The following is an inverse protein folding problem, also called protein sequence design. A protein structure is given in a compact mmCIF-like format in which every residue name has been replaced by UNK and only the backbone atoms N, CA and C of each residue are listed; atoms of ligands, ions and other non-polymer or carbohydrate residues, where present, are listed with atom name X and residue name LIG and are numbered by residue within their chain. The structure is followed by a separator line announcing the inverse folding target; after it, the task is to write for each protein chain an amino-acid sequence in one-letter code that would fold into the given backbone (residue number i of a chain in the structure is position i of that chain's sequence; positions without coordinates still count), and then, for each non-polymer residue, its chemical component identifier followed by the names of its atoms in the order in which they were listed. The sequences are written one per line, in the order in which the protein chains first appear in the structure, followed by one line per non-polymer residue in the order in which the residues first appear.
data_IF_640120202515
#
_entry.id   IF_640120202515
#
_cell.length_a   1.000
_cell.length_b   1.000
_cell.length_c   1.000
_cell.angle_alpha   90.00
_cell.angle_beta   90.00
_cell.angle_gamma   90.00
#
_symmetry.space_group_name_H-M   'P 1'
#
loop_
_entity.id
_entity.type
_entity.pdbx_description
1 polymer ?
#
# COMPACT_ATOMS: atom_id res chain seq x y z
N UNK A 1 -47.10 97.35 -47.03
CA UNK A 1 -47.43 96.50 -46.07
C UNK A 1 -46.80 95.32 -45.61
N UNK A 2 -45.80 94.68 -44.92
CA UNK A 2 -45.75 94.50 -43.73
C UNK A 2 -46.92 93.31 -43.73
N UNK A 3 -46.73 92.08 -43.64
CA UNK A 3 -46.63 91.30 -42.00
C UNK A 3 -45.39 89.77 -42.09
N UNK A 4 -45.23 90.03 -40.79
CA UNK A 4 -44.02 88.69 -40.71
C UNK A 4 -44.86 88.07 -39.77
N UNK A 5 -44.94 86.43 -40.37
CA UNK A 5 -45.19 85.42 -39.36
C UNK A 5 -44.64 84.65 -39.54
N UNK A 6 -44.01 84.42 -37.96
CA UNK A 6 -42.99 83.17 -37.49
C UNK A 6 -43.08 81.59 -37.90
N UNK A 7 -41.61 81.09 -37.77
CA UNK A 7 -41.58 79.55 -37.43
C UNK A 7 -42.41 78.80 -36.51
N UNK A 8 -42.72 77.63 -36.71
CA UNK A 8 -43.19 77.14 -35.31
C UNK A 8 -42.72 75.71 -36.06
N UNK A 9 -41.71 75.09 -34.92
CA UNK A 9 -40.90 73.88 -35.20
C UNK A 9 -42.18 72.91 -34.22
N UNK A 10 -42.47 71.94 -35.10
CA UNK A 10 -43.14 70.74 -33.74
C UNK A 10 -42.15 70.48 -33.01
N UNK A 11 -42.32 70.47 -31.85
CA UNK A 11 -41.56 69.91 -30.64
C UNK A 11 -42.08 68.80 -30.29
N UNK A 12 -41.25 67.60 -30.17
CA UNK A 12 -41.29 66.34 -29.86
C UNK A 12 -41.76 66.05 -28.04
N UNK A 13 -42.74 66.20 -28.18
CA UNK A 13 -43.27 65.59 -26.75
C UNK A 13 -42.70 64.16 -26.12
N UNK A 14 -41.67 64.53 -25.48
CA UNK A 14 -41.48 63.01 -25.24
C UNK A 14 -41.55 62.86 -23.85
N UNK A 15 -43.06 62.17 -23.78
CA UNK A 15 -43.83 61.62 -22.42
C UNK A 15 -42.54 60.90 -21.70
N UNK A 16 -42.01 60.98 -20.48
CA UNK A 16 -41.46 60.12 -19.62
C UNK A 16 -42.61 59.07 -18.65
N UNK A 17 -42.83 58.64 -18.95
CA UNK A 17 -44.00 57.59 -18.53
C UNK A 17 -42.82 56.77 -17.36
N UNK A 18 -43.40 57.17 -15.83
CA UNK A 18 -43.19 56.76 -14.27
C UNK A 18 -43.42 55.56 -14.40
N UNK A 19 -42.48 54.86 -14.14
CA UNK A 19 -42.22 53.47 -13.86
C UNK A 19 -43.61 53.23 -12.53
N UNK A 20 -44.44 52.46 -12.76
CA UNK A 20 -45.17 51.83 -11.91
C UNK A 20 -44.84 50.94 -10.31
N UNK A 21 -45.19 51.28 -9.50
CA UNK A 21 -44.69 50.18 -8.12
C UNK A 21 -44.99 48.73 -8.29
N UNK A 22 -46.47 48.72 -9.26
CA UNK A 22 -46.24 46.91 -9.69
C UNK A 22 -45.02 46.60 -10.62
N UNK A 23 -45.08 47.11 -11.57
CA UNK A 23 -43.77 47.02 -12.80
C UNK A 23 -42.51 46.41 -11.95
N UNK A 24 -42.38 47.77 -10.74
CA UNK A 24 -40.85 47.49 -9.76
C UNK A 24 -41.01 46.08 -9.29
N UNK A 25 -41.77 46.04 -8.73
CA UNK A 25 -42.08 44.33 -7.59
C UNK A 25 -42.21 42.97 -8.28
N UNK A 26 -42.88 43.26 -9.58
CA UNK A 26 -42.74 41.83 -10.95
C UNK A 26 -41.63 41.95 -11.01
N UNK A 27 -40.32 42.79 -11.32
CA UNK A 27 -39.06 42.87 -11.65
C UNK A 27 -38.15 42.34 -10.35
N UNK A 28 -38.45 42.52 -9.14
CA UNK A 28 -37.43 42.05 -7.91
C UNK A 28 -38.53 40.96 -7.98
N UNK A 29 -39.37 40.34 -8.38
CA UNK A 29 -40.06 38.87 -8.04
C UNK A 29 -39.16 37.98 -9.49
N UNK A 30 -39.10 38.08 -10.34
CA UNK A 30 -38.59 37.97 -11.62
C UNK A 30 -36.58 38.05 -10.88
N UNK A 31 -36.47 38.73 -10.80
CA UNK A 31 -34.82 39.09 -10.26
C UNK A 31 -34.49 37.91 -8.96
N UNK A 32 -35.42 37.54 -8.49
CA UNK A 32 -35.25 37.14 -7.13
C UNK A 32 -35.66 35.56 -7.82
N UNK A 33 -35.89 35.22 -8.72
CA UNK A 33 -36.01 33.83 -9.19
C UNK A 33 -35.11 33.35 -9.66
N UNK A 34 -34.53 34.34 -10.80
CA UNK A 34 -33.39 34.06 -11.43
C UNK A 34 -32.04 34.22 -11.00
N UNK A 35 -31.71 34.81 -9.67
CA UNK A 35 -30.69 34.39 -8.93
C UNK A 35 -30.31 33.48 -7.51
N UNK A 36 -32.08 33.09 -7.85
CA UNK A 36 -32.14 31.66 -6.52
C UNK A 36 -32.32 30.54 -7.61
N UNK A 37 -31.95 30.68 -8.91
CA UNK A 37 -31.78 29.62 -9.67
C UNK A 37 -30.51 29.48 -10.07
N UNK A 38 -29.84 30.75 -10.38
CA UNK A 38 -28.27 30.50 -10.03
C UNK A 38 -27.18 30.07 -9.21
N UNK A 39 -27.84 30.76 -8.00
CA UNK A 39 -27.24 30.24 -6.45
C UNK A 39 -26.85 28.78 -6.31
N UNK A 40 -27.94 27.64 -6.61
CA UNK A 40 -28.08 26.31 -6.85
C UNK A 40 -27.21 26.00 -7.56
N UNK A 41 -27.16 26.13 -8.87
CA UNK A 41 -26.08 25.68 -9.80
C UNK A 41 -24.92 25.96 -9.55
N UNK A 42 -24.69 27.05 -9.14
CA UNK A 42 -23.42 27.36 -8.62
C UNK A 42 -22.73 26.62 -7.19
N UNK A 43 -23.79 26.75 -6.33
CA UNK A 43 -23.55 25.44 -5.36
C UNK A 43 -22.92 23.55 -5.82
N UNK A 44 -23.47 23.71 -7.00
CA UNK A 44 -23.32 22.27 -7.30
C UNK A 44 -22.00 22.31 -8.64
N UNK A 45 -21.81 23.04 -9.49
CA UNK A 45 -20.81 23.32 -9.91
C UNK A 45 -19.44 23.28 -8.72
N UNK A 46 -19.86 24.44 -7.67
CA UNK A 46 -18.54 24.40 -6.71
C UNK A 46 -18.00 23.10 -6.24
N UNK A 47 -19.21 22.14 -5.67
CA UNK A 47 -18.84 21.02 -5.05
C UNK A 47 -18.98 20.05 -5.84
N UNK A 48 -19.17 19.81 -6.98
CA UNK A 48 -18.94 18.99 -8.25
C UNK A 48 -16.79 19.27 -8.89
N UNK A 49 -16.85 20.52 -8.51
CA UNK A 49 -15.62 20.85 -8.94
C UNK A 49 -14.67 20.21 -7.57
N UNK A 50 -14.83 20.44 -6.40
CA UNK A 50 -14.20 20.32 -5.34
C UNK A 50 -14.18 18.65 -5.19
N UNK A 51 -15.21 17.48 -5.77
CA UNK A 51 -15.13 16.32 -6.06
C UNK A 51 -14.47 15.89 -7.05
N UNK A 52 -14.08 16.76 -8.36
CA UNK A 52 -13.03 16.18 -9.31
C UNK A 52 -12.02 16.61 -8.97
N UNK A 53 -11.27 17.12 -8.24
CA UNK A 53 -10.06 18.11 -7.56
C UNK A 53 -9.67 16.71 -6.07
N UNK A 54 -10.61 16.72 -5.34
CA UNK A 54 -10.08 15.73 -4.78
C UNK A 54 -9.93 13.78 -5.48
N UNK A 55 -10.64 13.34 -6.12
CA UNK A 55 -10.97 12.52 -7.35
C UNK A 55 -9.07 12.28 -7.59
N UNK A 56 -9.01 13.32 -8.56
CA UNK A 56 -7.79 13.23 -9.08
C UNK A 56 -6.40 13.41 -8.50
N UNK A 57 -6.46 14.32 -7.18
CA UNK A 57 -5.33 14.25 -6.15
C UNK A 57 -5.00 12.57 -5.29
N UNK A 58 -5.84 11.85 -4.98
CA UNK A 58 -5.88 11.14 -4.28
C UNK A 58 -5.58 9.69 -5.28
N UNK A 59 -5.53 9.59 -6.66
CA UNK A 59 -5.18 8.76 -8.00
C UNK A 59 -3.75 9.57 -7.86
N UNK A 60 -3.03 10.74 -7.78
CA UNK A 60 -1.83 11.16 -8.42
C UNK A 60 -0.85 11.30 -7.07
N UNK A 61 -1.34 11.01 -5.36
CA UNK A 61 -0.75 10.72 -4.68
C UNK A 61 -0.30 9.22 -4.44
N UNK A 62 -1.27 7.95 -4.90
CA UNK A 62 -1.28 6.92 -5.02
C UNK A 62 -0.19 6.84 -6.08
N UNK A 63 -0.44 6.98 -7.23
CA UNK A 63 0.50 6.25 -8.27
C UNK A 63 2.00 7.09 -7.79
N UNK A 64 2.33 8.77 -7.30
CA UNK A 64 3.55 9.01 -6.42
C UNK A 64 4.20 7.94 -5.57
N UNK A 65 3.13 6.90 -5.20
CA UNK A 65 3.12 6.22 -3.72
C UNK A 65 3.98 5.28 -4.33
N UNK A 66 3.38 4.42 -5.07
CA UNK A 66 3.87 3.16 -6.08
C UNK A 66 5.12 3.40 -7.17
N UNK A 67 5.28 4.35 -7.35
CA UNK A 67 6.79 4.86 -7.94
C UNK A 67 8.03 4.70 -6.65
N UNK A 68 7.51 5.61 -5.76
CA UNK A 68 8.56 5.83 -4.51
C UNK A 68 8.67 4.45 -3.79
N UNK A 69 7.31 3.46 -4.00
CA UNK A 69 7.80 2.40 -3.22
C UNK A 69 8.70 1.19 -4.12
N UNK A 70 8.27 1.30 -5.20
CA UNK A 70 9.03 0.20 -6.09
C UNK A 70 10.39 0.89 -6.01
N UNK A 71 10.63 2.17 -6.00
CA UNK A 71 12.40 2.35 -6.07
C UNK A 71 13.13 2.09 -4.95
N UNK A 72 12.06 1.90 -3.37
CA UNK A 72 12.91 1.61 -2.49
C UNK A 72 13.04 0.31 -1.83
N UNK A 73 12.25 -0.86 -2.60
CA UNK A 73 12.27 -2.13 -2.90
C UNK A 73 12.84 -2.30 -3.86
N UNK A 74 13.86 -1.68 -5.02
CA UNK A 74 14.46 -2.31 -5.73
C UNK A 74 16.32 -1.78 -5.34
N UNK A 75 15.76 -1.31 -4.04
CA UNK A 75 17.23 -0.69 -3.30
C UNK A 75 17.37 -1.86 -2.09
N UNK A 76 16.45 -1.58 -1.49
CA UNK A 76 16.64 -3.15 -0.41
C UNK A 76 17.18 -4.41 -0.73
N UNK A 77 18.21 -3.99 0.65
CA UNK A 77 18.80 -5.26 0.75
C UNK A 77 18.32 -6.57 2.01
N UNK A 78 16.90 -6.34 2.61
CA UNK A 78 16.20 -6.89 2.91
C UNK A 78 14.32 -6.48 3.14
N UNK A 79 13.71 -7.19 3.09
CA UNK A 79 12.47 -6.88 3.48
C UNK A 79 11.48 -8.31 4.28
N UNK A 80 10.91 -7.44 4.83
CA UNK A 80 9.29 -8.41 5.64
C UNK A 80 8.04 -7.77 5.70
N UNK A 81 7.35 -8.55 4.83
CA UNK A 81 6.43 -8.35 4.31
C UNK A 81 4.87 -9.09 4.93
N UNK A 82 3.88 -8.39 5.14
CA UNK A 82 2.28 -8.74 5.95
C UNK A 82 1.39 -8.02 4.52
N UNK A 83 0.01 -8.50 4.75
CA UNK A 83 -0.86 -7.94 3.99
C UNK A 83 -1.03 -6.82 4.21
N UNK A 84 -0.61 -6.20 5.74
CA UNK A 84 -1.08 -4.75 5.76
C UNK A 84 0.05 -3.60 5.63
N UNK A 85 1.25 -4.59 6.17
CA UNK A 85 2.53 -3.62 6.19
C UNK A 85 3.74 -4.21 5.54
N UNK A 86 4.98 -3.54 5.35
CA UNK A 86 6.31 -4.05 4.51
C UNK A 86 7.53 -3.12 5.24
N UNK A 87 8.05 -3.98 5.62
CA UNK A 87 9.63 -3.06 6.45
C UNK A 87 10.40 -3.60 4.98
N UNK A 88 11.32 -2.86 5.13
CA UNK A 88 12.69 -2.89 4.24
C UNK A 88 13.51 -2.81 4.56
N UNK A 89 14.92 -2.73 4.58
CA UNK A 89 16.03 -2.29 5.53
C UNK A 89 16.60 -1.66 3.61
N UNK A 90 16.90 -0.50 4.05
CA UNK A 90 17.64 -0.02 2.78
C UNK A 90 19.37 0.49 3.50
N UNK A 91 20.40 0.41 2.49
CA UNK A 91 21.71 0.41 2.50
C UNK A 91 21.83 1.70 2.74
N UNK A 92 22.95 2.64 3.20
CA UNK A 92 23.06 4.07 3.32
C UNK A 92 22.96 4.94 1.96
N UNK A 93 23.46 4.27 0.83
CA UNK A 93 23.37 5.22 -0.54
C UNK A 93 22.07 5.08 -1.12
N UNK A 94 21.22 4.14 -0.55
CA UNK A 94 19.25 4.19 -1.37
C UNK A 94 18.64 5.08 -0.10
N UNK A 95 19.14 5.60 0.75
CA UNK A 95 18.69 6.40 1.78
C UNK A 95 18.52 7.64 0.81
N UNK A 96 17.34 8.50 1.22
CA UNK A 96 17.33 10.23 1.39
C UNK A 96 16.49 10.77 2.35
N UNK A 97 17.80 11.72 3.25
CA UNK A 97 19.30 11.64 2.49
C UNK A 97 19.87 10.24 2.77
N UNK A 98 21.30 10.43 2.17
CA UNK A 98 22.07 9.09 2.04
C UNK A 98 22.66 9.16 3.25
N UNK A 99 23.32 8.10 4.17
CA UNK A 99 23.74 7.79 5.00
C UNK A 99 24.75 6.83 4.87
N UNK A 100 25.73 6.67 6.00
CA UNK A 100 26.53 5.62 6.11
C UNK A 100 26.37 4.04 7.05
N UNK A 101 25.11 4.20 7.09
CA UNK A 101 24.52 2.91 7.95
C UNK A 101 23.17 2.34 7.52
N UNK A 102 23.06 1.08 7.43
CA UNK A 102 21.71 0.41 7.14
C UNK A 102 20.53 1.24 7.53
N UNK A 103 19.35 1.42 7.10
CA UNK A 103 18.22 2.12 8.20
C UNK A 103 16.95 1.18 7.71
N UNK A 104 16.04 0.69 8.30
CA UNK A 104 14.77 0.00 8.15
C UNK A 104 13.56 0.97 7.72
N UNK A 105 12.58 0.81 7.19
CA UNK A 105 11.55 2.09 6.95
C UNK A 105 10.62 0.93 6.80
N UNK A 106 9.33 1.23 7.19
CA UNK A 106 7.75 0.31 7.10
C UNK A 106 7.03 1.20 6.00
N UNK A 107 6.38 0.67 5.57
CA UNK A 107 5.13 0.87 4.96
C UNK A 107 3.96 0.74 5.06
N UNK A 108 3.20 1.28 5.61
CA UNK A 108 1.70 0.71 6.20
C UNK A 108 0.45 0.82 5.00
N UNK A 109 -0.47 0.33 5.28
CA UNK A 109 -2.13 0.43 5.08
C UNK A 109 -2.53 0.66 6.55
N UNK A 110 -2.67 1.83 6.72
CA UNK A 110 -3.06 2.28 8.51
C UNK A 110 -4.20 3.29 8.66
N UNK A 111 -5.67 3.29 9.09
CA UNK A 111 -6.81 4.09 8.77
C UNK A 111 -7.97 3.18 9.78
N UNK A 112 -8.87 3.48 9.26
CA UNK A 112 -10.55 2.78 9.68
C UNK A 112 -11.29 2.35 8.86
N UNK A 113 -12.30 1.75 8.88
CA UNK A 113 -13.38 1.73 7.86
C UNK A 113 -14.04 2.29 6.99
N UNK A 114 -14.12 3.57 7.31
CA UNK A 114 -14.25 4.57 6.65
C UNK A 114 -13.47 4.99 5.17
N UNK A 115 -11.63 4.86 5.19
CA UNK A 115 -10.88 5.17 5.14
C UNK A 115 -9.53 4.48 5.30
N UNK A 116 -8.52 4.09 4.35
CA UNK A 116 -7.34 3.66 4.65
C UNK A 116 -6.29 4.73 4.14
N UNK A 117 -5.13 4.57 4.31
CA UNK A 117 -4.20 5.60 3.81
C UNK A 117 -2.89 4.90 4.10
N UNK A 118 -2.23 4.86 3.00
CA UNK A 118 -0.35 4.09 3.05
C UNK A 118 0.36 4.97 3.38
N UNK A 119 0.85 5.14 4.67
CA UNK A 119 1.90 5.89 5.68
C UNK A 119 3.11 5.35 5.01
N UNK A 120 4.15 5.89 5.36
CA UNK A 120 5.74 5.38 5.43
C UNK A 120 6.25 6.25 6.78
N UNK A 121 7.29 5.17 7.09
CA UNK A 121 8.15 5.35 8.65
C UNK A 121 8.97 5.31 8.51
N UNK A 122 9.66 5.49 9.57
CA UNK A 122 11.47 5.50 9.32
C UNK A 122 11.72 4.79 10.57
N UNK A 123 11.10 3.72 10.70
CA UNK A 123 10.71 2.66 11.61
C UNK A 123 11.35 1.72 11.46
N UNK A 124 10.84 0.29 11.61
CA UNK A 124 10.35 -1.23 11.66
C UNK A 124 9.35 -1.70 11.53
N UNK A 125 8.32 0.05 12.55
CA UNK A 125 6.81 -0.33 13.08
C UNK A 125 6.00 0.58 11.77
N UNK A 126 4.51 0.64 12.46
CA UNK A 126 3.73 1.22 11.66
C UNK A 126 3.35 2.50 12.77
N UNK A 127 4.33 2.86 13.61
CA UNK A 127 3.84 4.50 14.59
C UNK A 127 5.45 5.07 14.85
N UNK A 128 4.31 6.01 15.23
CA UNK A 128 5.75 7.55 15.11
C UNK A 128 5.45 8.38 14.29
N UNK A 129 6.20 8.93 13.94
CA UNK A 129 6.55 10.11 12.79
C UNK A 129 6.20 9.80 11.55
N UNK A 130 5.21 9.24 10.84
CA UNK A 130 5.07 8.89 9.48
C UNK A 130 4.89 9.79 8.61
N UNK A 131 5.23 9.51 7.42
CA UNK A 131 4.36 10.65 5.87
C UNK A 131 3.31 9.66 5.70
N UNK A 132 2.32 10.27 5.16
CA UNK A 132 1.36 9.63 4.43
C UNK A 132 1.64 10.04 2.60
N UNK A 133 1.24 8.97 2.04
CA UNK A 133 1.74 8.29 0.97
C UNK A 133 0.82 9.00 -0.39
N UNK A 134 -0.41 7.96 0.55
CA UNK A 134 -1.66 8.02 0.03
C UNK A 134 -2.89 7.83 0.60
N UNK A 135 -4.01 8.26 0.57
CA UNK A 135 -4.84 8.04 0.96
C UNK A 135 -6.19 7.48 0.55
N UNK A 136 -7.43 7.60 0.86
CA UNK A 136 -8.51 6.72 0.25
C UNK A 136 -9.00 5.37 -0.25
N UNK A 137 -7.79 4.60 0.48
CA UNK A 137 -7.74 3.61 0.20
C UNK A 137 -9.16 2.47 0.75
N UNK A 138 -9.96 1.47 0.33
CA UNK A 138 -10.95 0.97 0.64
C UNK A 138 -10.21 -0.41 1.29
N UNK A 139 -9.35 -0.66 1.24
CA UNK A 139 -8.88 -1.75 2.09
C UNK A 139 -7.35 -1.46 2.59
N UNK A 140 -6.95 -2.36 3.85
CA UNK A 140 -5.32 -2.54 4.20
C UNK A 140 -4.59 -3.97 3.51
N UNK A 141 -5.19 -4.15 3.72
CA UNK A 141 -4.73 -5.31 2.27
C UNK A 141 -4.34 -5.15 0.87
N UNK A 142 -3.22 -4.10 1.14
CA UNK A 142 -2.27 -3.97 0.01
C UNK A 142 -1.48 -4.62 -0.58
N UNK A 143 -0.65 -5.21 0.45
CA UNK A 143 0.73 -6.63 0.02
C UNK A 143 0.24 -7.73 -0.32
N UNK A 144 0.42 -7.73 -1.07
CA UNK A 144 -0.09 -9.52 -1.34
C UNK A 144 1.96 -10.33 -2.00
N UNK A 145 2.67 -11.28 -1.06
CA UNK A 145 3.74 -11.93 -1.11
C UNK A 145 3.42 -13.28 -1.96
N UNK A 146 4.14 -13.43 -2.63
CA UNK A 146 3.96 -14.86 -3.91
C UNK A 146 5.24 -15.39 -3.92
N UNK A 147 5.13 -16.44 -4.05
CA UNK A 147 6.71 -17.05 -3.82
C UNK A 147 6.51 -17.99 -5.51
N UNK A 148 7.88 -18.02 -6.37
CA UNK A 148 7.33 -19.34 -7.32
C UNK A 148 8.66 -20.13 -6.40
N UNK A 149 7.97 -21.85 -6.24
CA UNK A 149 8.87 -22.42 -6.26
C UNK A 149 9.82 -23.26 -7.07
N UNK A 150 11.05 -23.12 -7.03
CA UNK A 150 12.30 -23.57 -7.97
C UNK A 150 12.57 -25.23 -7.68
N UNK A 151 13.16 -24.93 -6.24
CA UNK A 151 13.37 -26.38 -5.71
C UNK A 151 12.85 -27.61 -5.40
N UNK A 152 12.87 -28.43 -5.54
CA UNK A 152 11.65 -29.84 -4.61
C UNK A 152 12.06 -29.31 -3.08
N UNK A 153 10.53 -29.87 -2.55
CA UNK A 153 9.97 -29.60 -0.99
C UNK A 153 11.18 -30.45 -0.28
N UNK A 154 11.51 -29.69 1.30
CA UNK A 154 12.23 -30.57 1.57
C UNK A 154 11.85 -31.96 2.06
N UNK A 155 12.08 -32.93 2.94
CA UNK A 155 11.72 -33.91 3.58
C UNK A 155 12.14 -33.64 4.64
N UNK A 156 10.84 -34.08 5.48
CA UNK A 156 10.74 -33.43 7.61
C UNK A 156 11.04 -34.52 8.13
N UNK A 157 11.89 -35.14 8.73
CA UNK A 157 11.72 -36.03 9.96
C UNK A 157 11.64 -35.45 11.38
N UNK A 158 10.21 -35.41 11.47
CA UNK A 158 10.08 -34.83 13.49
C UNK A 158 10.88 -36.05 14.26
N UNK A 159 11.49 -35.87 15.29
CA UNK A 159 11.19 -36.79 16.44
C UNK A 159 10.65 -35.76 17.41
N UNK A 160 10.33 -36.80 18.55
CA UNK A 160 9.87 -36.10 19.59
C UNK A 160 10.49 -36.33 21.14
N UNK A 161 11.63 -36.30 20.92
CA UNK A 161 12.80 -36.22 21.51
C UNK A 161 13.89 -35.23 21.25
N UNK A 162 14.75 -34.76 21.98
CA UNK A 162 15.82 -34.17 21.71
C UNK A 162 15.95 -32.88 21.28
N UNK A 163 15.09 -32.23 21.37
CA UNK A 163 14.65 -30.52 20.85
C UNK A 163 14.10 -30.18 22.45
N UNK A 164 13.95 -28.67 21.93
CA UNK A 164 13.00 -28.14 22.48
C UNK A 164 11.53 -27.14 21.77
N UNK A 165 11.01 -27.86 20.53
CA UNK A 165 10.13 -27.50 20.02
C UNK A 165 9.14 -27.64 20.29
N UNK A 166 8.00 -26.51 20.67
CA UNK A 166 6.08 -26.91 21.17
C UNK A 166 5.59 -27.60 20.18
N UNK A 167 4.52 -27.92 21.13
CA UNK A 167 3.34 -28.66 19.73
C UNK A 167 2.35 -27.08 18.90
N UNK A 168 3.54 -27.41 17.91
CA UNK A 168 2.94 -26.22 16.74
C UNK A 168 2.84 -26.67 15.27
N UNK A 169 2.04 -25.90 14.36
CA UNK A 169 2.61 -26.35 13.03
C UNK A 169 3.90 -25.48 12.62
N UNK A 170 5.15 -26.26 12.27
CA UNK A 170 6.29 -25.74 11.70
C UNK A 170 6.35 -25.92 9.86
N UNK A 171 7.15 -24.75 9.30
CA UNK A 171 6.82 -24.23 8.00
C UNK A 171 8.41 -24.62 7.95
N UNK A 172 9.10 -25.41 6.98
CA UNK A 172 10.76 -25.02 6.65
C UNK A 172 10.46 -24.50 4.75
N UNK A 173 11.75 -23.77 4.51
CA UNK A 173 11.82 -23.43 3.43
C UNK A 173 14.02 -23.71 3.16
N UNK A 174 14.09 -24.30 2.16
CA UNK A 174 15.34 -24.05 1.58
C UNK A 174 15.90 -23.95 0.49
N UNK A 175 16.73 -22.61 0.61
CA UNK A 175 17.49 -22.54 -0.40
C UNK A 175 18.73 -22.58 -0.69
N UNK A 176 18.79 -22.60 -2.03
CA UNK A 176 20.24 -22.75 -2.83
C UNK A 176 20.97 -21.90 -2.84
N UNK A 177 22.28 -21.41 -2.59
CA UNK A 177 22.97 -20.12 -3.08
C UNK A 177 23.96 -20.71 -4.42
N UNK A 178 24.29 -20.21 -4.95
CA UNK A 178 24.66 -20.10 -6.07
C UNK A 178 26.65 -19.57 -6.05
N UNK A 179 27.26 -20.07 -6.51
CA UNK A 179 28.81 -19.00 -6.39
C UNK A 179 28.86 -17.94 -6.65
N UNK A 180 28.04 -16.52 -7.24
CA UNK A 180 27.43 -15.35 -7.49
C UNK A 180 27.02 -15.31 -6.10
N UNK A 181 26.60 -15.69 -5.16
CA UNK A 181 25.45 -15.51 -3.99
C UNK A 181 24.13 -15.14 -4.40
N UNK A 182 23.40 -15.62 -5.39
CA UNK A 182 22.17 -16.04 -5.57
C UNK A 182 21.61 -16.93 -5.23
N UNK A 183 20.33 -16.32 -4.67
CA UNK A 183 19.57 -17.46 -3.93
C UNK A 183 18.71 -17.75 -4.95
N UNK A 184 17.72 -19.28 -4.89
CA UNK A 184 17.23 -20.27 -5.59
C UNK A 184 16.60 -20.58 -4.42
N UNK A 185 14.76 -20.53 -4.25
CA UNK A 185 14.05 -20.86 -3.00
C UNK A 185 13.20 -22.10 -3.34
N UNK A 186 12.94 -22.86 -2.75
CA UNK A 186 12.40 -24.07 -2.90
C UNK A 186 11.12 -23.87 -2.56
N UNK A 187 10.66 -24.84 -2.18
CA UNK A 187 8.96 -25.78 -2.28
C UNK A 187 9.07 -25.90 -0.81
N UNK A 188 8.20 -25.05 0.03
CA UNK A 188 8.06 -25.46 1.74
C UNK A 188 7.79 -26.12 1.85
N UNK A 189 7.83 -27.17 2.83
CA UNK A 189 7.48 -27.97 3.21
C UNK A 189 6.63 -27.77 4.72
N UNK A 190 5.47 -28.47 5.42
CA UNK A 190 5.05 -28.00 7.02
C UNK A 190 5.17 -29.83 7.56
N UNK A 191 5.64 -29.69 9.30
CA UNK A 191 5.14 -30.89 9.80
C UNK A 191 4.39 -29.99 10.92
N UNK A 192 3.58 -30.76 11.96
CA UNK A 192 2.84 -30.08 12.40
C UNK A 192 3.39 -31.58 14.21
N UNK A 193 3.38 -30.71 15.12
CA UNK A 193 3.51 -31.56 16.64
C UNK A 193 2.07 -31.72 17.42
N UNK A 194 1.56 -32.69 17.70
CA UNK A 194 0.33 -32.47 18.24
C UNK A 194 0.63 -32.40 19.90
N UNK A 195 1.84 -33.06 20.67
CA UNK A 195 1.96 -32.66 21.68
C UNK A 195 3.57 -32.67 22.33
N UNK A 196 4.12 -32.31 23.47
CA UNK A 196 5.66 -32.60 23.96
C UNK A 196 6.14 -31.22 23.76
N UNK A 197 7.21 -30.86 23.99
CA UNK A 197 8.10 -29.38 24.14
C UNK A 197 9.56 -30.13 23.57
N UNK A 198 9.57 -31.29 23.48
CA UNK A 198 11.22 -31.77 23.84
C UNK A 198 11.10 -32.26 21.81
N UNK A 199 10.55 -31.41 20.88
CA UNK A 199 10.23 -32.32 19.12
C UNK A 199 11.59 -31.49 18.67
N UNK A 200 11.98 -32.35 17.97
CA UNK A 200 13.20 -31.65 16.79
C UNK A 200 13.19 -32.47 15.62
N UNK A 201 13.04 -31.17 14.80
CA UNK A 201 12.89 -31.69 13.53
C UNK A 201 14.27 -32.23 11.91
N UNK A 202 14.27 -33.01 11.89
CA UNK A 202 15.17 -33.52 10.45
C UNK A 202 14.92 -32.68 9.20
N UNK A 203 15.33 -31.58 8.99
CA UNK A 203 15.51 -31.02 7.43
C UNK A 203 15.99 -31.51 6.44
N UNK A 204 16.02 -31.91 5.40
CA UNK A 204 16.60 -32.74 4.04
C UNK A 204 16.24 -32.30 3.05
N UNK A 205 17.33 -32.27 2.07
CA UNK A 205 16.98 -31.76 0.66
C UNK A 205 17.92 -32.65 -0.45
N UNK A 206 17.62 -32.56 -1.65
CA UNK A 206 18.39 -33.29 -2.80
C UNK A 206 19.40 -32.15 -3.27
N UNK A 207 20.41 -32.16 -3.07
CA UNK A 207 21.22 -31.33 -3.62
C UNK A 207 21.05 -30.73 -5.14
N UNK A 208 21.34 -29.10 -5.25
CA UNK A 208 20.83 -28.78 -6.54
C UNK A 208 22.34 -28.12 -7.14
N UNK A 209 21.59 -28.57 -8.58
CA UNK A 209 23.29 -28.53 -9.31
C UNK A 209 23.82 -27.09 -9.60
N UNK A 210 24.99 -26.69 -9.10
CA UNK A 210 25.36 -25.04 -8.98
C UNK A 210 24.94 -24.45 -7.79
N UNK A 211 24.49 -25.02 -6.75
CA UNK A 211 24.65 -24.76 -5.24
C UNK A 211 26.07 -24.60 -4.84
N UNK A 212 26.35 -23.87 -4.05
CA UNK A 212 27.74 -23.91 -3.44
C UNK A 212 27.48 -23.70 -2.08
N UNK A 213 25.82 -23.15 -1.26
CA UNK A 213 25.34 -23.55 -0.08
C UNK A 213 24.34 -23.52 -0.20
N UNK A 214 23.50 -24.12 1.05
CA UNK A 214 22.24 -23.63 1.12
C UNK A 214 21.84 -23.23 2.41
N UNK A 215 20.64 -22.32 2.53
CA UNK A 215 20.33 -21.48 3.44
C UNK A 215 18.62 -22.12 4.03
N UNK A 216 19.07 -22.33 5.26
CA UNK A 216 17.43 -23.74 5.84
C UNK A 216 16.54 -22.07 6.53
N UNK A 217 15.75 -21.95 6.01
CA UNK A 217 14.52 -21.44 6.52
C UNK A 217 13.38 -22.00 7.49
N UNK A 218 13.13 -21.15 8.37
CA UNK A 218 11.77 -22.18 8.98
C UNK A 218 11.52 -21.47 10.86
N UNK A 219 10.89 -22.69 11.13
CA UNK A 219 9.92 -22.07 12.31
C UNK A 219 9.12 -21.02 12.08
N UNK A 220 8.31 -20.90 10.81
CA UNK A 220 7.08 -19.83 11.17
C UNK A 220 5.92 -21.07 11.51
N UNK A 221 5.08 -20.38 12.36
CA UNK A 221 4.23 -21.45 13.23
C UNK A 221 2.52 -21.16 12.00
N UNK A 222 2.99 -20.65 10.74
CA UNK A 222 1.82 -20.69 10.12
C UNK A 222 0.42 -19.97 10.06
N UNK A 223 1.19 -19.18 11.17
CA UNK A 223 -0.18 -18.33 11.77
C UNK A 223 -0.07 -16.72 10.84
N UNK A 224 -0.94 -16.43 10.38
CA UNK A 224 -0.97 -14.84 9.10
C UNK A 224 -0.72 -13.70 10.75
N UNK A 225 0.07 -14.15 11.70
CA UNK A 225 0.46 -13.47 13.02
C UNK A 225 2.69 -13.05 12.63
N UNK A 226 2.72 -12.06 11.69
CA UNK A 226 3.67 -11.76 11.43
C UNK A 226 5.42 -11.89 11.73
N UNK A 227 5.42 -13.36 12.06
CA UNK A 227 6.71 -13.88 11.80
C UNK A 227 6.97 -14.64 10.41
N UNK A 228 7.14 -14.22 9.16
CA UNK A 228 7.61 -14.99 8.23
C UNK A 228 9.14 -15.75 8.33
N UNK A 229 9.38 -16.43 7.69
CA UNK A 229 10.37 -17.44 7.85
C UNK A 229 11.68 -17.21 8.28
N UNK A 230 12.47 -17.66 9.75
CA UNK A 230 13.64 -17.00 10.14
C UNK A 230 14.76 -18.19 9.24
N UNK A 231 15.94 -17.42 9.30
CA UNK A 231 17.45 -17.90 8.93
C UNK A 231 17.42 -19.11 10.07
N UNK A 232 17.59 -20.38 9.78
CA UNK A 232 17.72 -20.97 11.10
C UNK A 232 19.57 -21.18 10.68
N UNK A 233 20.23 -21.46 9.57
CA UNK A 233 21.72 -22.12 9.14
C UNK A 233 21.98 -22.58 7.80
N UNK A 234 23.17 -21.73 7.45
CA UNK A 234 23.67 -21.74 6.11
C UNK A 234 24.43 -22.77 5.88
N UNK A 235 24.64 -24.31 5.39
CA UNK A 235 25.47 -25.40 5.41
C UNK A 235 25.77 -25.27 4.11
N UNK A 236 26.88 -26.08 3.88
CA UNK A 236 27.04 -27.09 2.86
C UNK A 236 26.25 -28.61 2.49
N UNK A 237 26.22 -28.91 3.67
CA UNK A 237 25.63 -30.49 3.69
C UNK A 237 24.25 -29.95 3.13
N UNK A 238 23.62 -31.49 2.98
CA UNK A 238 21.95 -31.27 2.62
C UNK A 238 20.97 -32.10 3.45
N UNK A 239 21.38 -31.60 4.73
CA UNK A 239 20.83 -31.66 6.01
C UNK A 239 21.20 -30.69 6.91
N UNK A 240 19.96 -30.84 7.94
CA UNK A 240 20.10 -29.59 8.69
C UNK A 240 18.90 -30.19 10.02
N UNK A 241 19.67 -30.00 11.24
CA UNK A 241 18.83 -30.51 12.40
C UNK A 241 18.46 -29.13 13.20
N UNK A 242 16.74 -29.25 13.34
CA UNK A 242 16.34 -28.33 13.91
C UNK A 242 16.00 -28.66 15.51
N UNK A 243 16.42 -27.81 16.62
CA UNK A 243 16.00 -28.81 18.00
C UNK A 243 15.23 -27.66 18.65
N UNK A 244 15.07 -26.51 18.22
CA UNK A 244 14.30 -25.13 18.91
C UNK A 244 15.47 -23.82 19.45
N UNK A 245 14.84 -23.73 20.40
CA UNK A 245 15.87 -22.00 20.20
C UNK A 245 16.70 -22.87 21.71
N UNK A 246 18.05 -21.67 21.45
CA UNK A 246 18.99 -21.36 21.97
C UNK A 246 19.56 -20.16 22.63
N UNK A 247 18.66 -18.83 21.50
CA UNK A 247 19.44 -17.76 21.94
C UNK A 247 18.22 -16.36 20.97
N UNK A 248 18.18 -15.73 21.17
CA UNK A 248 17.40 -14.33 20.64
C UNK A 248 17.83 -14.46 18.64
N UNK A 249 17.25 -14.63 18.17
CA UNK A 249 17.41 -14.46 16.90
C UNK A 249 16.48 -13.08 16.13
N UNK A 250 17.44 -12.15 15.65
CA UNK A 250 17.12 -10.93 15.38
C UNK A 250 16.77 -10.89 13.93
N UNK A 251 16.48 -11.76 12.93
CA UNK A 251 15.82 -11.18 11.68
C UNK A 251 15.07 -12.53 11.00
N UNK A 252 13.73 -11.92 10.45
CA UNK A 252 12.85 -12.22 9.51
C UNK A 252 13.49 -12.16 8.25
N UNK A 253 13.93 -13.04 7.93
CA UNK A 253 14.81 -13.19 6.26
C UNK A 253 13.59 -13.58 5.49
N UNK A 254 12.55 -13.67 4.78
CA UNK A 254 12.21 -13.47 3.61
C UNK A 254 13.15 -14.03 2.69
N UNK A 255 12.51 -15.40 2.12
CA UNK A 255 13.55 -16.04 0.91
C UNK A 255 13.51 -14.97 -0.31
N UNK A 256 14.58 -14.80 -0.78
CA UNK A 256 14.77 -13.72 -1.61
C UNK A 256 13.93 -13.87 -2.58
N UNK A 257 13.10 -14.83 -2.96
CA UNK A 257 11.91 -15.22 -4.38
C UNK A 257 11.14 -15.14 -4.72
N UNK A 258 10.43 -14.04 -3.61
CA UNK A 258 8.89 -13.93 -3.88
C UNK A 258 8.67 -12.42 -4.79
N UNK A 259 7.73 -12.56 -5.57
CA UNK A 259 7.25 -11.35 -6.29
C UNK A 259 6.14 -10.61 -4.91
N UNK A 260 6.18 -9.10 -5.11
CA UNK A 260 5.53 -8.28 -4.41
C UNK A 260 4.73 -7.99 -5.10
N UNK A 261 3.27 -8.41 -5.11
CA UNK A 261 2.28 -7.37 -5.59
C UNK A 261 1.94 -6.59 -4.69
N UNK A 262 1.70 -5.48 -5.20
CA UNK A 262 1.09 -4.00 -4.60
C UNK A 262 -0.37 -3.19 -5.37
N UNK A 263 -1.12 -3.91 -4.58
CA UNK A 263 -2.45 -3.11 -5.14
C UNK A 263 -2.99 -2.10 -4.34
N UNK A 264 -3.54 -0.64 -4.65
CA UNK A 264 -3.83 0.31 -3.78
C UNK A 264 -4.72 0.26 -5.01
N UNK A 265 -6.30 -0.09 -4.11
CA UNK A 265 -7.65 0.58 -4.23
C UNK A 265 -8.02 1.51 -3.73
N UNK A 266 -8.24 2.45 -4.37
CA UNK A 266 -9.35 4.13 -3.77
C UNK A 266 -9.96 4.03 -4.42
N UNK A 267 -10.77 4.98 -3.72
CA UNK A 267 -12.48 5.34 -3.76
C UNK A 267 -12.49 6.57 -3.10
N UNK A 268 -13.27 7.93 -3.62
CA UNK A 268 -13.34 8.76 -2.78
C UNK A 268 -14.45 9.15 -3.23
N UNK A 269 -15.31 8.91 -3.29
CA UNK A 269 -16.99 8.92 -2.86
C UNK A 269 -18.00 7.57 -2.39
N UNK A 270 -18.01 7.69 -1.16
CA UNK A 270 -18.91 6.00 -0.29
C UNK A 270 -20.41 6.39 -1.18
N UNK A 271 -20.67 7.02 -2.00
CA UNK A 271 -22.02 6.90 -2.58
C UNK A 271 -21.95 5.67 -3.82
N UNK A 272 -20.85 5.41 -4.19
CA UNK A 272 -20.91 3.98 -5.32
C UNK A 272 -19.70 3.64 -5.43
N UNK A 273 -19.61 1.78 -5.06
CA UNK A 273 -18.53 1.19 -4.99
C UNK A 273 -18.16 1.26 -7.21
N UNK A 274 -18.84 1.59 -7.63
CA UNK A 274 -18.53 1.51 -9.14
C UNK A 274 -17.02 2.32 -9.63
N UNK A 275 -16.96 3.48 -8.89
CA UNK A 275 -15.92 3.88 -9.50
C UNK A 275 -14.80 3.86 -8.85
N UNK A 276 -14.05 3.01 -7.88
CA UNK A 276 -12.91 2.28 -7.62
C UNK A 276 -11.80 2.31 -8.50
N UNK A 277 -10.57 2.78 -8.07
CA UNK A 277 -9.66 3.19 -9.36
C UNK A 277 -8.43 2.00 -8.40
N UNK A 278 -8.08 0.82 -9.39
CA UNK A 278 -7.28 -0.23 -8.78
C UNK A 278 -6.07 0.25 -9.76
N UNK A 279 -4.22 0.40 -8.83
CA UNK A 279 -3.36 0.36 -9.07
C UNK A 279 -2.99 -1.10 -9.08
N UNK A 280 -2.06 -1.80 -9.64
CA UNK A 280 -1.21 -3.01 -9.73
C UNK A 280 0.11 -2.97 -9.96
N UNK A 281 0.73 -2.95 -9.05
CA UNK A 281 2.07 -3.68 -9.42
C UNK A 281 2.48 -4.94 -9.12
N UNK A 282 2.79 -5.58 -10.39
CA UNK A 282 3.59 -7.08 -10.27
C UNK A 282 4.73 -7.31 -10.38
#
# INVERSE_FOLDING_TARGET
MMARALRLVPDRFRATDGVTISEMLVVLAILMIVLGGMTTLFVSASNSQGDQTNRTEAQRNARLALDALRREIRCASAASISSTSLTITLPGYCQKPPTSSPAQFTWCATGGPASYALWRYASSSCSGTGRMRADLLTSNAVFTYSRTAILPAPTLAGAATGGALGPERYVYDVTAVDAAGKETSGTNSSITFAAGDENKVTVSWSPYTGAVSYNVYGRDDGTSTVEGLRLLATTTSTSYVDTGPAGAFASMASPPLGTVRVELVVDATPASGSQRFRLSDD
#
